data_IF_966638818646
#
_entry.id   IF_966638818646
#
_cell.length_a   1.000
_cell.length_b   1.000
_cell.length_c   1.000
_cell.angle_alpha   90.00
_cell.angle_beta   90.00
_cell.angle_gamma   90.00
#
_symmetry.space_group_name_H-M   'P 1'
#
loop_
_entity.id
_entity.type
_entity.pdbx_description
1 polymer ?
#
# COMPACT_ATOMS: atom_id res chain seq x y z
N UNK A 1 26.85 37.78 -30.11
CA UNK A 1 25.80 37.56 -31.23
C UNK A 1 26.12 36.12 -31.68
N UNK A 2 25.44 35.22 -31.94
CA UNK A 2 24.30 34.35 -31.45
C UNK A 2 24.08 33.29 -30.78
N UNK A 3 23.37 32.70 -29.41
CA UNK A 3 23.31 31.97 -28.74
C UNK A 3 23.04 30.48 -29.77
N UNK A 4 23.27 29.28 -30.09
CA UNK A 4 22.90 27.92 -30.63
C UNK A 4 21.97 27.57 -29.52
N UNK A 5 20.70 27.55 -30.03
CA UNK A 5 19.77 26.89 -28.63
C UNK A 5 19.84 25.28 -28.70
N UNK A 6 20.08 24.48 -27.39
CA UNK A 6 20.37 23.34 -26.79
C UNK A 6 18.84 23.17 -26.65
N UNK A 7 17.98 22.73 -27.48
CA UNK A 7 16.80 22.41 -27.73
C UNK A 7 16.44 21.15 -27.98
N UNK A 8 17.24 19.97 -27.00
CA UNK A 8 16.78 19.13 -27.32
C UNK A 8 17.39 18.13 -25.97
N UNK A 9 16.05 18.65 -25.07
CA UNK A 9 15.93 17.55 -23.53
C UNK A 9 14.34 17.66 -23.53
N UNK A 10 13.99 17.42 -24.72
CA UNK A 10 12.49 17.32 -24.63
C UNK A 10 12.02 15.47 -25.48
N UNK A 11 12.73 14.72 -24.16
CA UNK A 11 12.12 13.55 -23.62
C UNK A 11 11.95 12.91 -22.70
N UNK A 12 11.84 13.56 -21.30
CA UNK A 12 11.63 13.56 -19.91
C UNK A 12 10.25 13.33 -19.83
N UNK A 13 9.76 11.96 -20.08
CA UNK A 13 8.97 11.18 -19.08
C UNK A 13 7.34 11.23 -19.63
N UNK A 14 7.54 10.56 -20.73
CA UNK A 14 6.55 9.53 -20.83
C UNK A 14 6.45 8.10 -20.58
N UNK A 15 6.47 8.32 -19.03
CA UNK A 15 6.02 7.08 -18.01
C UNK A 15 4.23 7.65 -17.89
N UNK A 16 3.72 7.09 -19.21
CA UNK A 16 2.20 7.03 -18.68
C UNK A 16 2.08 6.98 -17.36
N UNK A 17 1.12 7.97 -17.25
CA UNK A 17 0.33 7.91 -15.61
C UNK A 17 -0.05 6.74 -15.32
N UNK A 18 0.37 6.05 -15.09
CA UNK A 18 -0.73 4.51 -14.54
C UNK A 18 -0.38 4.85 -12.88
N UNK A 19 -1.57 5.48 -12.71
CA UNK A 19 -1.69 5.88 -10.88
C UNK A 19 -1.59 4.55 -10.30
N UNK A 20 -0.40 4.07 -9.94
CA UNK A 20 -0.10 3.60 -8.89
C UNK A 20 0.71 4.40 -8.00
N UNK A 21 0.79 3.41 -6.47
CA UNK A 21 0.69 4.01 -5.05
C UNK A 21 1.74 3.35 -4.78
N UNK A 22 3.23 3.18 -5.25
CA UNK A 22 4.53 2.37 -4.70
C UNK A 22 4.29 1.83 -3.05
N UNK A 23 4.69 0.65 -3.28
CA UNK A 23 5.00 -0.23 -1.85
C UNK A 23 5.82 0.70 -1.09
N UNK A 24 4.65 1.37 0.11
CA UNK A 24 5.43 2.42 1.11
C UNK A 24 4.90 1.20 2.26
N UNK A 25 5.96 1.60 3.30
CA UNK A 25 5.45 1.38 4.68
C UNK A 25 4.45 2.09 5.36
N UNK A 26 3.67 1.32 6.11
CA UNK A 26 2.40 1.75 6.80
C UNK A 26 2.61 1.14 7.86
N UNK A 27 2.28 1.83 8.99
CA UNK A 27 2.14 1.08 10.47
C UNK A 27 0.37 0.87 10.69
N UNK A 28 0.37 -0.27 11.38
CA UNK A 28 -1.38 -1.01 11.30
C UNK A 28 -1.20 -1.22 13.42
N UNK A 29 -1.91 -1.03 13.80
CA UNK A 29 -2.30 -2.19 14.89
C UNK A 29 -3.00 -3.02 15.14
N UNK A 30 -2.66 -4.35 15.47
CA UNK A 30 -3.28 -5.55 15.69
C UNK A 30 -4.42 -5.12 16.13
N UNK A 31 -5.92 -5.52 16.42
CA UNK A 31 -7.07 -4.71 16.67
C UNK A 31 -7.93 -6.19 16.91
N UNK A 32 -7.64 -7.24 16.21
CA UNK A 32 -8.27 -8.61 16.77
C UNK A 32 -7.85 -9.70 15.96
N UNK A 33 -7.98 -10.88 15.99
CA UNK A 33 -7.54 -12.22 15.92
C UNK A 33 -9.03 -12.79 15.42
N UNK A 34 -8.84 -13.30 14.67
CA UNK A 34 -9.87 -14.31 13.75
C UNK A 34 -9.44 -15.81 13.43
N UNK A 35 -9.87 -16.97 14.29
CA UNK A 35 -9.31 -18.48 14.23
C UNK A 35 -10.80 -19.55 13.97
N UNK A 36 -11.76 -18.53 14.19
CA UNK A 36 -12.95 -19.27 12.96
C UNK A 36 -13.11 -20.34 12.17
N UNK A 37 -12.11 -19.97 11.35
CA UNK A 37 -12.31 -20.55 9.85
C UNK A 37 -10.19 -21.45 9.74
N UNK A 38 -10.04 -22.52 9.24
CA UNK A 38 -8.50 -22.76 9.38
C UNK A 38 -7.58 -21.79 8.85
N UNK A 39 -8.12 -20.53 8.05
CA UNK A 39 -6.89 -19.66 8.25
C UNK A 39 -7.08 -18.27 8.89
N UNK A 40 -6.36 -18.31 10.14
CA UNK A 40 -5.97 -17.50 10.45
C UNK A 40 -5.75 -16.32 10.48
N UNK A 41 -6.62 -15.48 10.90
CA UNK A 41 -6.62 -13.75 10.03
C UNK A 41 -6.40 -12.79 11.34
N UNK A 42 -5.72 -11.58 11.10
CA UNK A 42 -5.66 -10.39 12.50
C UNK A 42 -6.03 -9.52 11.43
N UNK A 43 -7.27 -9.06 11.94
CA UNK A 43 -7.60 -7.30 11.45
C UNK A 43 -6.75 -6.69 12.03
N UNK A 44 -6.51 -5.29 11.06
CA UNK A 44 -5.76 -4.29 11.14
C UNK A 44 -5.87 -3.12 11.29
N UNK A 45 -5.70 -2.20 12.11
CA UNK A 45 -6.29 -0.58 12.29
C UNK A 45 -5.27 -0.07 11.61
N UNK A 46 -5.19 1.13 10.69
CA UNK A 46 -4.41 2.28 10.55
C UNK A 46 -4.06 2.73 11.72
N UNK A 47 -2.50 2.87 11.83
CA UNK A 47 -1.81 3.78 12.94
C UNK A 47 -1.74 5.23 12.56
N UNK A 48 -2.62 6.21 12.91
CA UNK A 48 -1.92 7.75 12.59
C UNK A 48 -3.14 7.74 11.01
N UNK A 49 -2.61 9.13 10.41
CA UNK A 49 -3.43 9.62 9.15
C UNK A 49 -2.79 7.90 8.61
N UNK A 50 -3.70 8.21 7.10
CA UNK A 50 -3.24 8.01 5.75
C UNK A 50 -1.76 8.15 5.00
N UNK A 51 -0.91 8.00 4.37
CA UNK A 51 0.19 8.40 3.87
C UNK A 51 -0.33 9.01 2.63
N UNK A 52 -0.08 10.13 2.40
CA UNK A 52 -0.21 11.00 1.26
C UNK A 52 -0.09 10.48 -0.31
N UNK A 53 -0.96 10.53 -0.78
CA UNK A 53 -0.71 10.31 -2.20
C UNK A 53 -1.30 8.67 -2.22
N UNK A 54 -1.94 8.11 -1.24
CA UNK A 54 -2.54 7.39 -1.31
C UNK A 54 -3.50 6.88 -1.94
N UNK A 55 -3.94 5.97 -3.36
CA UNK A 55 -4.98 6.03 -4.42
C UNK A 55 -6.49 6.09 -3.72
N UNK A 56 -6.36 5.24 -2.74
CA UNK A 56 -7.68 5.27 -1.63
C UNK A 56 -7.41 5.23 -0.40
N UNK A 57 -7.19 6.25 0.52
CA UNK A 57 -6.97 6.29 1.97
C UNK A 57 -7.66 5.61 2.37
N UNK A 58 -9.40 5.73 2.43
CA UNK A 58 -10.04 5.10 3.39
C UNK A 58 -9.74 3.88 3.09
N UNK A 59 -9.38 2.88 1.81
CA UNK A 59 -9.50 1.65 2.03
C UNK A 59 -8.00 1.11 2.28
N UNK A 60 -7.20 1.99 2.95
CA UNK A 60 -6.12 1.78 3.98
C UNK A 60 -6.28 2.00 5.77
N UNK A 61 -7.90 2.53 6.09
CA UNK A 61 -7.92 2.55 7.29
C UNK A 61 -8.15 0.81 8.28
N UNK A 62 -8.29 0.28 7.56
CA UNK A 62 -8.76 -1.44 8.04
C UNK A 62 -8.38 -2.52 6.72
N UNK A 63 -7.36 -3.37 7.29
CA UNK A 63 -6.71 -4.53 6.53
C UNK A 63 -7.06 -5.40 7.19
N UNK A 64 -6.94 -7.10 6.34
CA UNK A 64 -7.64 -8.20 6.83
C UNK A 64 -5.89 -8.78 6.35
N UNK A 65 -5.26 -9.66 7.21
CA UNK A 65 -4.04 -10.19 6.87
C UNK A 65 -3.79 -11.39 7.21
N UNK A 66 -3.69 -12.89 6.69
CA UNK A 66 -3.05 -13.90 7.70
C UNK A 66 -2.08 -13.49 8.46
N UNK A 67 -2.52 -14.64 9.45
CA UNK A 67 -1.39 -14.49 10.46
C UNK A 67 0.02 -15.56 9.99
N UNK A 68 -0.09 -15.89 9.30
CA UNK A 68 1.26 -16.04 8.67
C UNK A 68 2.25 -15.62 7.52
N UNK A 69 1.46 -14.21 7.67
CA UNK A 69 1.87 -13.16 6.44
C UNK A 69 2.47 -12.46 7.48
N UNK A 70 2.33 -11.88 8.68
CA UNK A 70 3.02 -11.32 10.00
C UNK A 70 3.83 -11.87 10.38
N UNK A 71 5.42 -11.39 10.14
CA UNK A 71 6.77 -12.13 10.61
C UNK A 71 7.00 -10.90 12.04
N UNK A 72 7.81 -12.26 12.66
CA UNK A 72 8.14 -11.65 14.35
C UNK A 72 7.22 -12.08 15.24
N UNK A 73 6.63 -12.64 15.44
CA UNK A 73 5.83 -13.33 16.40
C UNK A 73 4.73 -12.08 17.11
N UNK A 74 4.23 -11.31 16.48
CA UNK A 74 3.18 -10.19 16.84
C UNK A 74 1.89 -10.81 17.41
N UNK A 75 1.20 -10.35 18.16
CA UNK A 75 -0.29 -10.23 18.43
C UNK A 75 -0.95 -9.07 18.85
N UNK A 76 -2.40 -9.66 18.99
CA UNK A 76 -3.29 -8.61 19.59
C UNK A 76 -2.43 -7.25 20.56
N UNK A 77 -3.19 -6.17 20.06
CA UNK A 77 -2.56 -5.00 20.44
C UNK A 77 -0.93 -4.54 20.49
N UNK A 78 -0.29 -5.91 19.49
CA UNK A 78 0.77 -5.20 18.74
C UNK A 78 0.66 -4.34 17.79
N UNK A 79 1.60 -3.31 17.11
CA UNK A 79 1.56 -2.94 16.56
C UNK A 79 2.77 -3.20 15.18
N UNK A 80 2.28 -3.62 14.07
CA UNK A 80 3.24 -3.64 12.39
C UNK A 80 3.58 -3.20 11.46
N UNK A 81 4.84 -2.84 10.81
CA UNK A 81 4.95 -2.67 9.84
C UNK A 81 4.69 -3.35 8.66
N UNK A 82 3.13 -2.70 7.75
CA UNK A 82 3.44 -3.65 6.79
C UNK A 82 3.63 -2.53 5.33
N UNK A 83 4.61 -3.49 4.25
CA UNK A 83 4.53 -3.03 2.84
C UNK A 83 3.19 -3.29 2.07
N UNK A 84 3.12 -1.69 1.76
CA UNK A 84 1.37 -1.80 0.80
C UNK A 84 1.44 -1.09 -0.12
N UNK A 85 1.26 -1.39 -1.41
CA UNK A 85 0.83 -1.10 -2.45
C UNK A 85 -0.49 -0.47 -2.69
N UNK A 86 -0.71 0.80 -3.85
CA UNK A 86 -2.21 0.11 -4.38
C UNK A 86 -2.35 0.76 -5.36
N UNK A 87 -2.97 -0.02 -7.03
CA UNK A 87 -2.99 0.02 -8.49
C UNK A 87 -4.56 0.42 -8.22
N UNK A 88 -4.32 1.44 -9.51
CA UNK A 88 -5.78 1.87 -9.99
C UNK A 88 -5.79 0.88 -11.42
N UNK A 89 -6.77 0.28 -11.41
CA UNK A 89 -6.81 -0.82 -12.68
C UNK A 89 -7.14 0.24 -13.87
N UNK A 90 -7.62 -0.58 -15.03
CA UNK A 90 -7.54 0.10 -16.18
C UNK A 90 -9.15 0.43 -16.55
N UNK A 91 -9.89 1.57 -17.07
CA UNK A 91 -10.78 2.35 -17.55
C UNK A 91 -11.28 1.25 -18.35
N UNK A 92 -10.58 0.10 -19.40
CA UNK A 92 -11.60 -0.83 -19.97
C UNK A 92 -11.25 -2.43 -18.76
N UNK A 93 -11.18 -2.19 -17.81
CA UNK A 93 -10.94 -3.15 -16.76
C UNK A 93 -11.94 -3.20 -15.63
N UNK A 94 -11.27 -3.66 -14.34
CA UNK A 94 -11.74 -3.02 -13.20
C UNK A 94 -11.43 -1.76 -12.81
N UNK A 95 -11.83 -0.49 -12.71
CA UNK A 95 -11.18 0.99 -12.36
C UNK A 95 -11.29 0.94 -11.28
N UNK A 96 -11.66 0.25 -10.24
CA UNK A 96 -11.01 0.31 -8.78
C UNK A 96 -9.87 0.46 -8.47
N UNK A 97 -9.56 0.84 -7.11
CA UNK A 97 -8.33 0.89 -6.56
C UNK A 97 -8.25 -0.14 -5.89
N UNK A 98 -6.89 -1.15 -5.93
CA UNK A 98 -6.51 -2.65 -5.47
C UNK A 98 -5.34 -2.10 -4.48
N UNK A 99 -5.59 -2.28 -3.13
CA UNK A 99 -4.72 -2.52 -2.08
C UNK A 99 -4.10 -4.06 -1.71
N UNK A 100 -3.07 -3.57 -2.17
CA UNK A 100 -2.00 -5.22 -1.96
C UNK A 100 -1.29 -4.93 -0.44
N UNK A 101 -0.91 -6.37 0.39
CA UNK A 101 -0.32 -5.74 1.02
C UNK A 101 1.39 -6.91 0.76
N UNK A 102 2.17 -6.34 1.02
CA UNK A 102 3.49 -7.31 0.37
C UNK A 102 3.98 -8.44 1.67
N UNK A 103 3.79 -7.69 2.52
CA UNK A 103 4.79 -8.49 3.85
C UNK A 103 4.53 -7.06 5.35
N UNK A 104 4.55 -8.16 6.08
CA UNK A 104 4.18 -7.52 7.48
C UNK A 104 4.92 -8.45 8.25
N UNK A 105 6.37 -7.12 9.34
CA UNK A 105 6.46 -7.73 10.25
C UNK A 105 6.36 -6.74 11.79
N UNK A 106 6.66 -7.07 12.76
CA UNK A 106 5.96 -6.39 14.25
C UNK A 106 7.20 -5.60 13.88
N UNK A 107 6.76 -4.67 14.50
CA UNK A 107 7.64 -3.00 14.62
C UNK A 107 8.40 -3.19 15.59
#
# INVERSE_FOLDING_TARGET
MRKLAAALLGCLLLAGCAASWQAREVRYEIVSFDDSTPTEIFKLELVGDAPKGALDPAGLARLSNTKSDITGGAGVGDEVLCLVEQEKGSAFGNSNVVTRVKTCKKA
#
